data_IF_278176015143
#
_entry.id   IF_278176015143
#
_cell.length_a   1.000
_cell.length_b   1.000
_cell.length_c   1.000
_cell.angle_alpha   90.00
_cell.angle_beta   90.00
_cell.angle_gamma   90.00
#
_symmetry.space_group_name_H-M   'P 1'
#
loop_
_entity.id
_entity.type
_entity.pdbx_description
1 polymer ?
#
# COMPACT_ATOMS: atom_id res chain seq x y z
N UNK A 1 -1.40 -36.41 -9.88
CA UNK A 1 -2.22 -35.85 -9.10
C UNK A 1 -2.92 -36.13 -7.68
N UNK A 2 -3.31 -35.16 -6.53
CA UNK A 2 -4.07 -35.92 -5.61
C UNK A 2 -5.57 -35.44 -5.53
N UNK A 3 -6.48 -35.95 -4.35
CA UNK A 3 -7.50 -35.93 -4.97
C UNK A 3 -8.48 -35.29 -4.28
N UNK A 4 -8.44 -33.45 -4.92
CA UNK A 4 -9.10 -32.60 -4.50
C UNK A 4 -10.53 -32.79 -3.25
N UNK A 5 -11.25 -34.17 -3.98
CA UNK A 5 -12.87 -33.95 -3.83
C UNK A 5 -12.79 -34.39 -2.43
N UNK A 6 -11.77 -35.09 -1.56
CA UNK A 6 -11.63 -35.87 -0.41
C UNK A 6 -11.55 -34.46 0.67
N UNK A 7 -10.90 -33.50 0.31
CA UNK A 7 -10.75 -32.35 1.45
C UNK A 7 -12.45 -31.46 1.51
N UNK A 8 -13.16 -31.90 0.57
CA UNK A 8 -14.29 -30.69 0.29
C UNK A 8 -15.29 -31.68 1.22
N UNK A 9 -15.12 -33.11 1.20
CA UNK A 9 -15.94 -34.08 1.94
C UNK A 9 -15.73 -33.65 3.58
N UNK A 10 -14.51 -33.42 4.09
CA UNK A 10 -14.16 -33.84 5.36
C UNK A 10 -14.51 -31.93 6.29
N UNK A 11 -14.28 -31.31 4.79
CA UNK A 11 -14.74 -29.72 5.46
C UNK A 11 -16.13 -29.58 5.46
N UNK A 12 -17.04 -30.22 5.10
CA UNK A 12 -19.12 -30.65 4.74
C UNK A 12 -19.07 -30.82 6.07
N UNK A 13 -18.32 -32.08 6.45
CA UNK A 13 -18.78 -33.07 7.81
C UNK A 13 -18.43 -32.14 8.91
N UNK A 14 -17.28 -31.50 9.19
CA UNK A 14 -17.42 -30.60 10.00
C UNK A 14 -17.98 -29.06 10.38
N UNK A 15 -18.33 -28.52 8.99
CA UNK A 15 -19.44 -27.59 9.13
C UNK A 15 -20.67 -28.05 9.70
N UNK A 16 -21.02 -29.19 9.46
CA UNK A 16 -22.75 -29.55 9.72
C UNK A 16 -22.68 -30.13 11.19
N UNK A 17 -21.37 -30.36 11.83
CA UNK A 17 -21.16 -31.16 13.20
C UNK A 17 -21.29 -29.95 14.10
N UNK A 18 -20.80 -28.51 13.48
CA UNK A 18 -20.31 -27.50 14.66
C UNK A 18 -21.89 -26.88 14.82
N UNK A 19 -22.59 -26.47 13.24
CA UNK A 19 -24.09 -26.20 13.84
C UNK A 19 -24.91 -26.97 14.50
N UNK A 20 -24.88 -28.55 14.71
CA UNK A 20 -25.52 -28.98 15.88
C UNK A 20 -25.19 -28.95 17.45
N UNK A 21 -23.78 -28.26 17.13
CA UNK A 21 -23.78 -27.61 18.78
C UNK A 21 -24.16 -26.38 18.93
N UNK A 22 -24.06 -25.49 17.87
CA UNK A 22 -24.87 -23.93 18.40
C UNK A 22 -25.84 -24.30 18.81
N UNK A 23 -26.82 -24.84 17.94
CA UNK A 23 -28.46 -25.13 18.68
C UNK A 23 -28.30 -25.25 20.18
N UNK A 24 -27.37 -25.98 20.89
CA UNK A 24 -27.79 -26.60 21.94
C UNK A 24 -27.35 -25.68 22.99
N UNK A 25 -26.82 -24.33 22.83
CA UNK A 25 -25.41 -23.56 23.68
C UNK A 25 -27.03 -22.08 23.78
N UNK A 26 -27.61 -22.09 22.74
CA UNK A 26 -28.71 -20.63 22.82
C UNK A 26 -29.95 -20.87 24.15
N UNK A 27 -29.88 -21.17 24.81
CA UNK A 27 -31.32 -21.27 26.15
C UNK A 27 -30.89 -21.04 27.18
N UNK A 28 -29.18 -20.46 27.74
CA UNK A 28 -29.65 -20.06 28.82
C UNK A 28 -28.90 -18.68 29.17
N UNK A 29 -29.19 -17.79 30.18
CA UNK A 29 -28.88 -16.56 30.62
C UNK A 29 -30.05 -15.05 29.74
N UNK A 30 -30.97 -14.85 30.30
CA UNK A 30 -31.45 -13.37 30.57
C UNK A 30 -31.66 -13.32 32.01
N UNK A 31 -31.10 -12.07 32.28
CA UNK A 31 -31.17 -11.48 33.47
C UNK A 31 -30.23 -10.11 33.66
N UNK A 32 -31.03 -8.83 34.66
CA UNK A 32 -30.43 -7.68 34.59
C UNK A 32 -29.18 -7.57 35.55
N UNK A 33 -28.78 -6.22 36.00
CA UNK A 33 -28.89 -5.13 36.26
C UNK A 33 -27.88 -4.05 35.92
N UNK A 34 -28.50 -3.00 36.12
CA UNK A 34 -28.00 -1.24 36.03
C UNK A 34 -27.92 -0.21 38.05
N UNK A 35 -27.49 0.52 37.94
CA UNK A 35 -26.43 1.49 37.78
C UNK A 35 -25.58 1.25 38.69
N UNK A 36 -24.97 2.16 39.24
CA UNK A 36 -25.43 3.69 39.21
C UNK A 36 -24.00 5.13 39.28
N UNK A 37 -24.12 5.91 39.56
CA UNK A 37 -22.94 7.06 39.27
C UNK A 37 -22.71 7.86 40.07
N UNK A 38 -22.08 8.22 40.29
CA UNK A 38 -21.07 9.67 40.94
C UNK A 38 -20.16 10.50 40.73
N UNK A 39 -19.73 11.61 41.24
CA UNK A 39 -19.07 12.86 40.59
C UNK A 39 -18.00 13.25 41.01
N UNK A 40 -16.82 14.00 40.93
CA UNK A 40 -15.53 14.61 40.66
C UNK A 40 -14.91 15.08 39.92
N UNK A 41 -14.23 15.87 39.69
CA UNK A 41 -13.26 16.99 40.01
C UNK A 41 -11.34 15.89 40.17
N UNK A 42 -10.78 17.05 39.82
CA UNK A 42 -10.47 18.26 39.43
C UNK A 42 -9.33 18.11 38.44
N UNK A 43 -8.97 19.44 37.58
CA UNK A 43 -7.39 19.81 37.41
C UNK A 43 -6.19 19.07 37.52
N UNK A 44 -5.75 19.04 36.34
CA UNK A 44 -4.38 19.20 36.04
C UNK A 44 -3.89 19.38 34.83
N UNK A 45 -2.90 20.88 34.61
CA UNK A 45 -2.67 21.37 33.02
C UNK A 45 -1.07 21.29 33.28
N UNK A 46 -0.97 20.29 31.97
CA UNK A 46 0.87 20.48 31.82
C UNK A 46 1.43 21.52 30.79
N UNK A 47 1.80 22.45 31.25
CA UNK A 47 2.42 23.52 30.65
C UNK A 47 3.71 22.65 29.56
N UNK A 48 3.75 22.75 28.45
CA UNK A 48 5.26 22.62 27.84
C UNK A 48 5.90 23.54 27.26
N UNK A 49 7.13 24.13 27.99
CA UNK A 49 8.03 25.43 27.75
C UNK A 49 8.71 24.99 26.42
N UNK A 50 9.11 26.63 25.69
CA UNK A 50 9.47 25.99 24.12
C UNK A 50 10.87 25.13 23.79
N UNK A 51 10.76 25.12 22.32
CA UNK A 51 11.64 24.20 21.72
C UNK A 51 12.84 25.59 21.45
N UNK A 52 14.06 25.49 21.81
CA UNK A 52 14.71 26.83 20.81
C UNK A 52 16.01 26.33 20.22
N UNK A 53 16.50 26.41 19.11
CA UNK A 53 17.07 26.49 18.31
C UNK A 53 18.23 27.25 18.31
N UNK A 54 19.93 26.60 18.19
CA UNK A 54 20.89 27.77 17.58
C UNK A 54 22.01 26.79 16.62
N UNK A 55 22.13 27.32 15.78
CA UNK A 55 23.58 27.19 14.84
C UNK A 55 24.22 28.03 14.98
N UNK A 56 25.72 27.36 14.88
CA UNK A 56 26.56 27.95 14.72
C UNK A 56 28.10 27.39 14.19
N UNK A 57 28.55 27.62 13.33
CA UNK A 57 30.12 27.89 12.98
C UNK A 57 30.69 29.02 12.49
N UNK A 58 31.95 29.62 13.08
CA UNK A 58 32.91 28.86 12.31
C UNK A 58 34.52 28.98 13.33
N UNK A 59 35.41 28.36 12.71
CA UNK A 59 36.84 29.37 12.64
C UNK A 59 37.89 28.60 11.98
N UNK A 60 38.89 28.91 11.28
CA UNK A 60 40.30 28.76 10.51
C UNK A 60 40.89 29.54 10.56
N UNK A 61 42.03 29.08 10.58
CA UNK A 61 43.48 29.78 10.34
C UNK A 61 44.32 28.33 9.90
N UNK A 62 45.25 28.08 8.81
CA UNK A 62 46.25 28.66 8.35
C UNK A 62 48.15 29.13 9.03
N UNK A 63 48.84 28.65 8.36
CA UNK A 63 50.05 28.86 8.53
C UNK A 63 51.21 28.37 8.16
N UNK A 64 51.59 28.32 6.81
CA UNK A 64 53.06 28.36 6.03
C UNK A 64 54.15 27.12 6.26
N UNK A 65 55.07 26.94 5.21
CA UNK A 65 55.82 26.08 4.99
C UNK A 65 57.30 27.36 4.72
N UNK A 66 58.61 26.62 4.97
CA UNK A 66 59.05 25.85 3.79
C UNK A 66 60.16 25.46 4.36
N UNK A 67 61.57 24.86 3.07
CA UNK A 67 62.63 24.24 2.95
C UNK A 67 63.36 22.92 3.42
N UNK A 68 64.04 22.71 2.77
CA UNK A 68 64.85 21.41 2.71
C UNK A 68 66.33 21.27 3.44
N UNK A 69 66.75 20.36 3.76
CA UNK A 69 68.16 19.72 3.44
C UNK A 69 68.11 18.48 3.76
N UNK A 70 69.64 17.81 2.70
CA UNK A 70 70.17 16.51 2.21
C UNK A 70 70.94 16.07 3.35
N UNK A 71 71.04 14.41 3.45
CA UNK A 71 72.29 14.01 3.34
C UNK A 71 71.60 12.50 2.64
N UNK A 72 72.81 11.85 2.37
CA UNK A 72 72.90 10.63 1.71
C UNK A 72 73.81 9.25 2.30
N UNK A 73 72.73 8.09 1.68
CA UNK A 73 73.06 6.89 1.37
C UNK A 73 72.84 5.97 2.55
N UNK A 74 72.39 4.76 2.83
CA UNK A 74 73.47 3.59 2.49
C UNK A 74 72.32 2.49 1.66
N UNK A 75 72.54 1.57 0.88
CA UNK A 75 72.29 1.14 0.04
C UNK A 75 72.07 -0.87 1.17
N UNK A 76 71.12 -1.39 0.91
CA UNK A 76 71.40 -2.64 1.29
C UNK A 76 69.93 -3.47 0.56
N UNK A 77 70.20 -4.84 0.26
CA UNK A 77 69.86 -5.72 -1.07
C UNK A 77 68.00 -5.35 -1.33
N UNK A 78 67.51 -6.09 -2.29
CA UNK A 78 66.72 -6.19 -3.46
C UNK A 78 65.45 -7.38 -2.04
N UNK A 79 64.37 -6.74 -1.77
CA UNK A 79 63.40 -7.68 -2.10
C UNK A 79 62.40 -7.46 -3.30
N UNK A 80 62.07 -8.86 -4.10
CA UNK A 80 61.72 -8.98 -5.25
C UNK A 80 59.82 -8.60 -5.13
N UNK A 81 59.49 -7.47 -5.28
CA UNK A 81 57.79 -7.31 -5.02
C UNK A 81 57.46 -8.32 -5.68
N UNK A 82 56.24 -9.35 -5.87
CA UNK A 82 55.39 -9.83 -5.92
C UNK A 82 54.34 -9.38 -7.10
N UNK A 83 54.62 -9.49 -8.35
CA UNK A 83 54.05 -9.00 -9.16
C UNK A 83 52.70 -8.52 -9.03
N UNK A 84 52.51 -7.67 -9.07
CA UNK A 84 50.83 -7.66 -9.29
C UNK A 84 50.35 -8.23 -10.28
N UNK A 85 49.43 -9.03 -9.81
CA UNK A 85 48.94 -10.37 -10.52
C UNK A 85 47.67 -9.75 -11.54
N UNK A 86 47.61 -9.44 -12.39
CA UNK A 86 46.65 -8.62 -13.07
C UNK A 86 45.29 -9.74 -12.94
N UNK A 87 44.09 -9.31 -12.25
CA UNK A 87 43.05 -10.33 -12.38
C UNK A 87 43.13 -10.87 -13.31
N UNK A 88 42.83 -12.46 -13.13
CA UNK A 88 42.53 -13.88 -14.07
C UNK A 88 40.97 -13.43 -15.11
N UNK A 89 41.61 -13.86 -16.31
CA UNK A 89 40.07 -12.85 -17.18
C UNK A 89 39.21 -13.79 -17.31
N UNK A 90 38.31 -12.90 -16.42
CA UNK A 90 36.89 -13.38 -15.83
C UNK A 90 35.81 -13.39 -17.14
N UNK A 91 35.57 -14.26 -17.73
CA UNK A 91 34.25 -14.17 -18.72
C UNK A 91 33.30 -12.94 -18.85
N UNK A 92 33.29 -12.40 -19.81
CA UNK A 92 31.94 -12.10 -20.28
C UNK A 92 31.01 -12.23 -19.48
N UNK A 93 30.47 -13.42 -19.49
CA UNK A 93 29.42 -14.28 -18.46
C UNK A 93 29.16 -13.98 -17.63
N UNK A 94 30.40 -14.49 -16.39
CA UNK A 94 30.81 -13.94 -15.33
C UNK A 94 30.99 -12.51 -15.21
N UNK A 95 31.58 -11.64 -15.74
CA UNK A 95 31.33 -10.34 -15.54
C UNK A 95 29.75 -9.55 -14.88
N UNK A 96 29.13 -9.86 -16.25
CA UNK A 96 27.52 -9.80 -16.30
C UNK A 96 27.11 -10.45 -15.29
N UNK A 97 27.34 -11.78 -14.79
CA UNK A 97 26.03 -12.27 -13.36
C UNK A 97 27.00 -11.44 -11.98
N UNK A 98 28.29 -10.99 -12.08
CA UNK A 98 28.55 -10.39 -10.78
C UNK A 98 28.15 -8.96 -10.45
N UNK A 99 28.04 -8.24 -11.95
CA UNK A 99 27.48 -6.84 -11.89
C UNK A 99 25.46 -7.31 -11.74
N UNK A 100 25.20 -7.94 -12.34
CA UNK A 100 23.92 -8.57 -11.56
C UNK A 100 23.00 -8.63 -10.41
N UNK A 101 24.25 -9.52 -9.80
CA UNK A 101 24.10 -10.19 -8.15
C UNK A 101 24.40 -8.50 -7.54
N UNK A 102 25.18 -7.89 -7.95
CA UNK A 102 25.78 -6.44 -7.36
C UNK A 102 24.47 -5.43 -7.36
N UNK A 103 23.92 -5.69 -8.63
CA UNK A 103 22.69 -4.65 -8.80
C UNK A 103 21.30 -5.13 -8.01
N UNK A 104 21.23 -6.58 -8.34
CA UNK A 104 19.88 -7.00 -7.49
C UNK A 104 20.11 -6.88 -6.02
N UNK A 105 21.17 -6.66 -5.65
CA UNK A 105 21.77 -6.92 -4.09
C UNK A 105 21.66 -5.48 -3.47
N UNK A 106 21.99 -4.70 -4.16
CA UNK A 106 22.19 -2.92 -3.92
C UNK A 106 20.15 -2.49 -4.09
N UNK A 107 19.70 -3.09 -4.99
CA UNK A 107 18.13 -2.39 -5.15
C UNK A 107 17.26 -3.58 -3.99
N UNK A 108 17.49 -4.94 -3.96
CA UNK A 108 17.27 -5.83 -2.71
C UNK A 108 16.77 -4.90 -1.53
N UNK A 109 18.35 -3.66 -1.00
CA UNK A 109 18.52 -3.25 0.07
C UNK A 109 17.51 -1.93 0.03
N UNK A 110 17.47 -1.24 -0.65
CA UNK A 110 17.02 -0.11 -0.43
C UNK A 110 15.38 -0.45 -0.61
N UNK A 111 14.94 -1.06 -1.57
CA UNK A 111 13.41 -1.85 -1.67
C UNK A 111 12.94 -2.23 -0.21
N UNK A 112 13.78 -2.90 0.59
CA UNK A 112 13.43 -3.44 1.89
C UNK A 112 13.56 -1.99 3.36
N UNK A 113 14.21 -0.54 2.64
CA UNK A 113 14.71 0.05 3.52
C UNK A 113 13.99 1.18 3.55
N UNK A 114 13.58 1.72 1.90
CA UNK A 114 12.76 2.78 1.63
C UNK A 114 11.56 2.57 0.48
N UNK A 115 11.84 1.24 0.56
CA UNK A 115 10.67 0.88 -0.99
C UNK A 115 9.23 1.39 -0.52
N UNK A 116 8.55 0.95 0.45
CA UNK A 116 7.35 1.63 0.70
C UNK A 116 6.99 2.72 0.74
N UNK A 117 7.46 3.41 1.71
CA UNK A 117 7.70 4.81 1.85
C UNK A 117 8.11 5.85 0.70
N UNK A 118 8.56 5.05 -0.36
CA UNK A 118 8.57 5.63 -1.90
C UNK A 118 7.73 5.17 -2.81
N UNK A 119 7.00 4.51 -2.35
CA UNK A 119 5.66 3.80 -3.26
C UNK A 119 6.21 2.98 -4.24
N UNK A 120 7.04 1.82 -4.18
CA UNK A 120 8.19 0.63 -4.56
C UNK A 120 7.16 -0.62 -5.31
N UNK A 121 6.95 -0.39 -6.56
CA UNK A 121 6.11 -0.99 -7.38
C UNK A 121 6.59 -2.04 -8.30
N UNK A 122 5.87 -3.31 -8.76
CA UNK A 122 6.34 -3.78 -10.02
C UNK A 122 5.48 -2.78 -10.70
N UNK A 123 5.90 -2.95 -12.08
CA UNK A 123 4.96 -1.96 -12.92
C UNK A 123 5.52 -2.88 -14.46
N UNK A 124 4.81 -3.75 -14.55
CA UNK A 124 4.90 -4.80 -15.67
C UNK A 124 6.11 -5.32 -15.26
N UNK A 125 6.40 -6.24 -14.41
CA UNK A 125 8.00 -6.86 -13.55
C UNK A 125 8.68 -5.91 -13.34
N UNK A 126 9.22 -4.55 -13.89
CA UNK A 126 10.51 -3.52 -13.85
C UNK A 126 9.94 -3.08 -12.30
N UNK A 127 11.01 -2.78 -11.99
CA UNK A 127 10.87 -2.01 -10.33
C UNK A 127 10.91 -0.56 -10.72
N UNK A 128 9.89 -0.10 -9.73
CA UNK A 128 8.95 1.59 -10.16
C UNK A 128 8.72 2.10 -9.00
N UNK A 129 8.94 3.73 -9.00
CA UNK A 129 8.87 4.43 -7.80
C UNK A 129 7.23 5.28 -8.15
N UNK A 130 6.56 4.89 -7.47
CA UNK A 130 5.12 5.52 -8.02
C UNK A 130 4.94 6.82 -7.70
N UNK A 131 5.37 7.13 -6.44
CA UNK A 131 4.95 8.59 -6.16
C UNK A 131 6.15 9.70 -6.84
N UNK A 132 7.54 9.02 -7.37
CA UNK A 132 8.18 9.87 -7.88
C UNK A 132 8.31 9.85 -9.72
N UNK A 133 7.35 8.74 -9.84
CA UNK A 133 6.79 8.78 -11.44
C UNK A 133 7.91 8.13 -12.58
N UNK A 134 8.90 6.96 -12.27
CA UNK A 134 9.98 6.83 -12.52
C UNK A 134 10.34 5.54 -11.94
N UNK A 135 11.10 4.94 -13.82
CA UNK A 135 11.69 3.18 -12.96
C UNK A 135 12.99 2.98 -12.28
N UNK A 136 13.25 2.15 -11.56
CA UNK A 136 14.53 2.62 -10.51
C UNK A 136 15.73 1.62 -11.51
N UNK A 137 16.78 2.72 -11.65
CA UNK A 137 17.79 2.25 -12.97
C UNK A 137 19.46 2.08 -11.91
N UNK A 138 20.27 1.63 -12.59
CA UNK A 138 21.91 1.92 -11.42
C UNK A 138 22.31 3.06 -11.49
N UNK A 139 21.70 3.89 -11.97
CA UNK A 139 21.87 5.41 -11.97
C UNK A 139 20.93 6.32 -10.78
N UNK A 140 19.84 5.63 -10.61
CA UNK A 140 19.35 5.92 -9.35
C UNK A 140 19.44 5.09 -7.66
N UNK A 141 20.04 3.65 -8.40
CA UNK A 141 20.48 3.16 -6.68
C UNK A 141 22.07 3.76 -6.87
N UNK A 142 22.98 4.56 -7.54
CA UNK A 142 24.07 5.03 -7.17
C UNK A 142 23.97 6.16 -6.99
N UNK A 143 22.78 7.12 -7.12
CA UNK A 143 22.60 8.22 -6.47
C UNK A 143 21.74 8.18 -4.77
N UNK A 144 20.98 7.11 -5.03
CA UNK A 144 20.56 6.80 -3.43
C UNK A 144 21.93 6.12 -2.70
N UNK A 145 23.04 5.61 -3.35
CA UNK A 145 24.30 5.28 -2.33
C UNK A 145 24.22 3.82 -1.88
N UNK A 146 23.50 3.13 -2.66
CA UNK A 146 23.56 1.44 -2.41
C UNK A 146 24.37 0.61 -3.70
N UNK A 147 24.52 1.67 -4.55
CA UNK A 147 25.75 1.06 -5.32
C UNK A 147 26.64 1.38 -5.94
N UNK A 148 27.95 0.61 -6.10
CA UNK A 148 29.12 1.66 -6.93
C UNK A 148 28.93 2.55 -8.38
N UNK A 149 29.41 3.18 -8.67
CA UNK A 149 29.89 4.11 -9.69
C UNK A 149 30.56 3.36 -10.91
N UNK A 150 29.82 3.29 -11.72
CA UNK A 150 30.61 2.53 -13.00
C UNK A 150 29.62 1.42 -13.76
N UNK A 151 28.41 1.33 -13.62
CA UNK A 151 27.65 0.40 -14.36
C UNK A 151 26.65 1.40 -15.04
N UNK A 152 26.21 0.93 -16.44
CA UNK A 152 25.74 2.34 -17.38
C UNK A 152 24.25 1.52 -17.28
N UNK A 153 22.99 2.60 -16.90
CA UNK A 153 21.25 2.16 -17.02
C UNK A 153 21.24 1.79 -17.94
N UNK A 154 21.28 1.63 -18.94
CA UNK A 154 20.77 1.23 -20.30
C UNK A 154 21.21 -0.14 -20.27
N UNK A 155 22.50 -0.51 -19.61
CA UNK A 155 22.93 -2.16 -19.95
C UNK A 155 21.90 -3.00 -19.21
N UNK A 156 20.63 -2.49 -18.28
CA UNK A 156 20.58 -3.73 -16.96
C UNK A 156 18.95 -3.36 -16.50
N UNK A 157 17.91 -4.52 -16.17
CA UNK A 157 16.86 -4.11 -16.27
C UNK A 157 17.01 -4.38 -14.74
N UNK A 158 15.76 -3.32 -13.72
CA UNK A 158 15.93 -3.99 -12.31
C UNK A 158 14.27 -4.39 -12.64
N UNK A 159 14.52 -5.77 -11.48
CA UNK A 159 12.84 -6.15 -11.71
C UNK A 159 12.44 -6.59 -10.21
N UNK A 160 11.13 -6.34 -10.09
CA UNK A 160 10.27 -6.55 -8.91
C UNK A 160 9.48 -7.89 -9.08
N UNK A 161 9.49 -8.98 -8.97
CA UNK A 161 8.57 -10.10 -9.30
C UNK A 161 8.78 -11.45 -8.58
N UNK A 162 8.31 -12.04 -8.34
CA UNK A 162 8.28 -13.62 -7.67
C UNK A 162 9.22 -14.11 -8.27
N UNK A 163 10.04 -14.82 -7.58
CA UNK A 163 10.87 -15.51 -7.59
C UNK A 163 10.31 -17.50 -8.00
N UNK A 164 8.94 -17.30 -7.43
CA UNK A 164 8.26 -18.56 -7.76
C UNK A 164 7.57 -18.62 -9.06
N UNK A 165 7.53 -17.21 -10.10
CA UNK A 165 7.01 -17.06 -11.43
C UNK A 165 8.03 -17.59 -11.79
N UNK A 166 9.40 -16.82 -11.83
CA UNK A 166 10.80 -17.14 -13.06
C UNK A 166 11.27 -18.46 -12.80
N UNK A 167 10.45 -19.38 -11.68
CA UNK A 167 11.32 -20.75 -11.46
C UNK A 167 10.26 -21.71 -12.85
N UNK A 168 9.16 -21.06 -12.90
CA UNK A 168 8.40 -21.71 -14.53
C UNK A 168 8.88 -21.72 -15.42
N UNK A 169 9.70 -20.63 -15.70
CA UNK A 169 10.67 -20.26 -16.70
C UNK A 169 11.39 -21.48 -17.38
N UNK A 170 11.77 -22.01 -18.68
CA UNK A 170 12.65 -22.68 -18.73
C UNK A 170 13.79 -22.12 -19.15
N UNK A 171 15.18 -22.45 -18.14
CA UNK A 171 16.34 -21.78 -18.18
C UNK A 171 16.74 -21.28 -16.98
N UNK A 172 15.70 -20.79 -16.02
CA UNK A 172 15.47 -20.46 -14.36
C UNK A 172 16.05 -22.02 -13.33
N UNK A 173 16.59 -21.39 -12.35
CA UNK A 173 16.78 -22.11 -11.50
C UNK A 173 17.34 -21.15 -10.15
N UNK A 174 15.65 -20.94 -9.63
CA UNK A 174 15.90 -19.89 -8.61
C UNK A 174 16.15 -20.24 -7.36
N UNK A 175 17.43 -19.83 -6.54
CA UNK A 175 17.69 -20.16 -5.62
C UNK A 175 16.74 -20.20 -4.37
N UNK A 176 16.25 -21.04 -3.26
CA UNK A 176 15.17 -21.21 -2.48
C UNK A 176 14.63 -19.73 -1.71
N UNK A 177 15.95 -18.94 -1.08
CA UNK A 177 16.27 -17.69 -0.21
C UNK A 177 15.55 -16.59 -1.64
N UNK A 178 15.56 -16.68 -2.68
CA UNK A 178 14.87 -16.25 -3.65
C UNK A 178 13.72 -16.44 -4.20
N UNK A 179 12.65 -17.24 -3.81
CA UNK A 179 11.63 -17.74 -4.09
C UNK A 179 9.98 -16.61 -4.43
N UNK A 180 10.45 -15.86 -2.87
CA UNK A 180 9.56 -14.70 -2.84
C UNK A 180 9.45 -13.91 -3.82
N UNK A 181 8.47 -12.38 -3.38
CA UNK A 181 8.10 -11.59 -4.42
C UNK A 181 9.18 -10.68 -3.92
N UNK A 182 10.64 -10.93 -4.87
CA UNK A 182 11.70 -9.84 -4.19
C UNK A 182 12.62 -9.07 -5.69
N UNK A 183 13.32 -8.37 -5.33
CA UNK A 183 14.15 -7.71 -6.64
C UNK A 183 15.25 -8.70 -7.66
N UNK A 184 15.34 -8.58 -8.51
CA UNK A 184 16.39 -8.89 -9.75
C UNK A 184 16.70 -8.01 -10.63
N UNK A 185 17.99 -8.57 -11.01
CA UNK A 185 18.56 -7.43 -12.21
C UNK A 185 18.35 -8.71 -13.39
N UNK A 186 18.47 -7.97 -14.71
CA UNK A 186 18.24 -8.52 -15.92
C UNK A 186 19.43 -7.98 -16.87
N UNK A 187 20.16 -8.78 -17.95
CA UNK A 187 20.16 -7.64 -19.31
C UNK A 187 20.13 -8.65 -20.07
N UNK A 188 20.27 -8.32 -21.32
CA UNK A 188 20.38 -9.49 -22.55
C UNK A 188 21.56 -9.66 -23.22
N UNK A 189 22.13 -10.86 -23.26
CA UNK A 189 22.89 -11.63 -24.02
C UNK A 189 22.43 -12.33 -24.99
N UNK A 190 22.84 -12.06 -25.67
CA UNK A 190 23.13 -13.20 -27.39
C UNK A 190 21.61 -13.31 -27.51
N UNK A 191 20.32 -12.60 -27.59
CA UNK A 191 19.29 -12.83 -27.71
C UNK A 191 18.23 -13.84 -26.70
N UNK A 192 19.33 -13.88 -25.24
CA UNK A 192 18.63 -14.19 -24.40
C UNK A 192 18.45 -13.24 -23.25
N UNK A 193 17.98 -13.32 -22.20
CA UNK A 193 18.10 -12.72 -20.92
C UNK A 193 18.75 -13.40 -19.69
N UNK A 194 19.71 -12.75 -19.17
CA UNK A 194 20.99 -13.45 -17.96
C UNK A 194 20.22 -12.79 -17.12
N UNK A 195 19.83 -13.72 -16.07
CA UNK A 195 18.89 -13.18 -14.52
C UNK A 195 19.66 -13.66 -13.32
N UNK A 196 20.04 -12.82 -12.49
CA UNK A 196 20.33 -13.07 -11.15
C UNK A 196 19.67 -12.17 -10.21
N UNK A 197 19.19 -13.06 -9.04
CA UNK A 197 19.09 -12.70 -7.68
C UNK A 197 20.14 -11.88 -6.88
N UNK A 198 20.43 -10.77 -5.48
CA UNK A 198 20.79 -11.06 -4.60
C UNK A 198 22.08 -11.85 -3.93
N UNK A 199 21.43 -13.23 -3.97
CA UNK A 199 22.31 -14.76 -3.87
C UNK A 199 22.95 -15.01 -5.31
N UNK A 200 23.02 -14.46 -6.53
CA UNK A 200 23.75 -14.71 -7.27
C UNK A 200 23.06 -15.25 -8.94
N UNK A 201 23.55 -15.70 -9.63
CA UNK A 201 22.96 -16.07 -10.52
C UNK A 201 21.99 -17.62 -11.02
N UNK A 202 20.73 -16.93 -11.63
CA UNK A 202 19.42 -17.33 -11.65
C UNK A 202 19.11 -18.33 -12.61
N UNK A 203 19.73 -17.97 -13.90
CA UNK A 203 19.66 -18.47 -15.09
C UNK A 203 19.83 -17.64 -16.15
N UNK A 204 19.25 -18.34 -17.30
CA UNK A 204 19.43 -17.68 -19.07
C UNK A 204 18.21 -18.42 -19.51
N UNK A 205 17.06 -17.18 -19.56
CA UNK A 205 16.17 -17.12 -20.32
C UNK A 205 15.78 -16.90 -21.87
N UNK A 206 15.10 -17.43 -22.68
CA UNK A 206 14.61 -16.75 -23.91
C UNK A 206 13.44 -15.08 -23.97
N UNK A 207 13.76 -14.57 -24.39
CA UNK A 207 13.27 -13.53 -24.56
C UNK A 207 11.51 -13.69 -24.89
N UNK A 208 11.26 -14.72 -25.44
CA UNK A 208 9.50 -14.91 -25.31
C UNK A 208 9.08 -15.23 -23.84
N UNK A 209 9.62 -15.94 -23.14
CA UNK A 209 9.64 -16.69 -21.97
C UNK A 209 10.40 -15.21 -20.79
N UNK A 210 10.72 -14.42 -21.13
CA UNK A 210 10.87 -13.01 -20.60
C UNK A 210 9.81 -12.16 -20.41
N UNK A 211 9.37 -12.10 -21.68
CA UNK A 211 8.13 -11.14 -22.03
C UNK A 211 6.99 -11.60 -21.28
N UNK A 212 6.60 -12.87 -21.56
CA UNK A 212 6.13 -13.43 -21.12
C UNK A 212 5.68 -13.46 -19.51
N UNK A 213 7.14 -13.53 -18.82
CA UNK A 213 6.78 -13.71 -17.45
C UNK A 213 6.48 -12.04 -16.78
N UNK A 214 6.94 -10.92 -17.29
CA UNK A 214 6.81 -9.76 -17.43
C UNK A 214 4.82 -9.16 -17.61
N UNK A 215 4.58 -9.85 -18.28
CA UNK A 215 3.18 -9.74 -18.62
C UNK A 215 2.64 -10.37 -17.56
N UNK A 216 2.90 -11.12 -16.57
CA UNK A 216 1.88 -11.22 -15.41
C UNK A 216 2.00 -10.60 -14.17
N UNK A 217 2.55 -9.27 -14.75
CA UNK A 217 3.00 -7.95 -14.01
C UNK A 217 2.25 -7.01 -14.55
N UNK A 218 1.83 -6.89 -15.91
CA UNK A 218 1.03 -5.82 -16.41
C UNK A 218 -0.32 -5.71 -15.56
N UNK A 219 -0.43 -4.11 -15.39
CA UNK A 219 -1.77 -3.98 -14.43
C UNK A 219 -2.49 -3.14 -15.59
N UNK A 220 -2.89 -3.04 -16.48
CA UNK A 220 -3.58 -2.74 -17.64
C UNK A 220 -4.62 -3.94 -17.63
N UNK A 221 -5.97 -4.16 -16.49
CA UNK A 221 -6.64 -5.09 -17.00
C UNK A 221 -8.32 -4.30 -16.95
N UNK A 222 -7.62 -3.24 -17.97
CA UNK A 222 -8.35 -2.17 -19.03
C UNK A 222 -9.05 -1.15 -18.37
N UNK A 223 -10.24 -0.50 -18.75
CA UNK A 223 -11.03 1.16 -18.47
C UNK A 223 -11.45 0.72 -16.87
N UNK A 224 -11.24 1.71 -15.78
CA UNK A 224 -11.16 1.73 -14.76
C UNK A 224 -12.78 2.74 -14.14
N UNK A 225 -13.45 2.14 -13.72
CA UNK A 225 -14.79 2.47 -13.78
C UNK A 225 -15.66 2.76 -12.33
N UNK A 226 -16.01 3.47 -12.39
CA UNK A 226 -16.81 3.62 -10.74
C UNK A 226 -17.99 3.39 -11.20
N UNK A 227 -18.38 2.00 -9.95
CA UNK A 227 -19.99 1.53 -10.43
C UNK A 227 -21.05 2.80 -9.90
N UNK A 228 -21.84 2.52 -10.53
CA UNK A 228 -23.49 2.96 -9.92
C UNK A 228 -24.72 2.44 -9.06
N UNK A 229 -24.74 3.17 -7.78
CA UNK A 229 -25.17 1.74 -7.06
C UNK A 229 -26.84 1.60 -7.72
N UNK A 230 -27.57 1.84 -8.98
CA UNK A 230 -28.21 1.54 -9.47
C UNK A 230 -27.81 0.12 -10.04
N UNK A 231 -26.77 -0.24 -10.24
CA UNK A 231 -26.54 -1.33 -10.91
C UNK A 231 -26.38 -2.85 -10.75
N UNK A 232 -26.69 -3.65 -11.15
CA UNK A 232 -26.70 -5.13 -10.65
C UNK A 232 -25.51 -5.90 -10.23
N UNK A 233 -24.09 -5.08 -10.70
CA UNK A 233 -22.85 -5.43 -10.62
C UNK A 233 -22.59 -4.82 -8.86
N UNK A 234 -22.96 -3.44 -8.37
CA UNK A 234 -22.63 -3.31 -7.30
C UNK A 234 -23.11 -4.18 -6.65
N UNK A 235 -24.50 -4.76 -6.49
CA UNK A 235 -25.52 -5.77 -5.87
C UNK A 235 -24.40 -6.82 -5.63
N UNK A 236 -23.68 -6.98 -6.73
CA UNK A 236 -23.62 -8.64 -6.91
C UNK A 236 -22.12 -8.57 -5.86
N UNK A 237 -21.05 -7.54 -5.96
CA UNK A 237 -19.48 -7.19 -5.38
C UNK A 237 -20.43 -7.57 -3.76
N UNK A 238 -21.39 -6.76 -3.51
CA UNK A 238 -21.90 -6.45 -2.11
C UNK A 238 -22.31 -7.84 -1.78
N UNK A 239 -22.82 -8.52 -2.41
CA UNK A 239 -23.35 -9.77 -1.60
C UNK A 239 -22.05 -10.92 -1.94
N UNK A 240 -21.10 -10.86 -2.11
CA UNK A 240 -19.88 -11.40 -2.21
C UNK A 240 -18.83 -10.94 -0.89
N UNK A 241 -19.09 -9.65 -0.63
CA UNK A 241 -18.64 -8.88 0.78
C UNK A 241 -19.58 -9.72 1.90
N UNK A 242 -20.62 -9.40 2.00
CA UNK A 242 -21.88 -10.63 3.36
C UNK A 242 -21.38 -11.98 3.17
N UNK A 243 -21.01 -12.38 2.26
CA UNK A 243 -20.44 -13.73 1.96
C UNK A 243 -19.28 -14.24 2.89
N UNK A 244 -18.18 -13.32 2.69
CA UNK A 244 -16.99 -13.16 3.08
C UNK A 244 -16.94 -12.91 4.44
N UNK A 245 -17.78 -11.87 4.98
CA UNK A 245 -17.92 -11.49 6.39
C UNK A 245 -18.74 -12.25 7.07
N UNK A 246 -19.26 -13.61 6.74
CA UNK A 246 -20.17 -14.58 7.25
C UNK A 246 -21.83 -14.05 7.36
N UNK A 247 -21.72 -12.79 7.32
CA UNK A 247 -23.12 -12.46 7.39
C UNK A 247 -23.86 -11.06 6.15
N UNK A 248 -25.31 -11.27 5.94
CA UNK A 248 -25.76 -10.73 5.22
C UNK A 248 -26.25 -9.52 6.27
N UNK A 249 -25.57 -8.18 5.88
CA UNK A 249 -25.62 -7.18 6.70
C UNK A 249 -25.68 -6.17 5.81
N UNK A 250 -26.27 -4.73 6.44
CA UNK A 250 -26.33 -3.49 5.13
C UNK A 250 -25.04 -2.79 5.05
N UNK A 251 -24.69 -2.57 4.15
CA UNK A 251 -23.62 -1.39 4.21
C UNK A 251 -23.95 -0.34 3.87
N UNK A 252 -22.98 0.54 4.20
CA UNK A 252 -22.85 2.33 3.92
C UNK A 252 -21.94 2.05 3.33
N UNK A 253 -21.71 2.39 1.61
CA UNK A 253 -20.64 2.28 0.64
C UNK A 253 -20.39 3.69 0.44
N UNK A 254 -18.90 4.01 0.38
CA UNK A 254 -18.62 5.29 0.10
C UNK A 254 -18.06 5.67 -1.36
N UNK A 255 -17.57 4.17 -2.23
CA UNK A 255 -17.00 4.49 -3.20
C UNK A 255 -16.73 2.61 -3.36
N UNK A 256 -17.35 2.18 -5.12
CA UNK A 256 -16.68 1.43 -5.62
C UNK A 256 -16.27 1.66 -7.14
N UNK A 257 -14.93 1.39 -6.77
CA UNK A 257 -14.11 1.38 -7.94
C UNK A 257 -13.63 0.10 -8.49
N UNK A 258 -13.99 -0.25 -9.65
CA UNK A 258 -13.07 -1.36 -10.94
C UNK A 258 -12.37 -1.54 -11.58
N UNK A 259 -11.73 -2.29 -12.28
CA UNK A 259 -11.60 -3.02 -13.72
C UNK A 259 -11.89 -4.16 -14.18
N UNK A 260 -11.52 -4.48 -15.16
CA UNK A 260 -12.39 -6.02 -15.83
C UNK A 260 -12.28 -7.09 -14.69
N UNK A 261 -10.95 -6.82 -13.92
CA UNK A 261 -10.29 -8.00 -13.19
C UNK A 261 -10.01 -7.35 -11.76
N UNK A 262 -10.19 -6.55 -10.92
CA UNK A 262 -10.09 -5.86 -9.60
C UNK A 262 -11.21 -5.01 -9.50
N UNK A 263 -11.71 -4.85 -8.13
CA UNK A 263 -12.76 -4.02 -7.28
C UNK A 263 -11.85 -3.56 -5.98
N UNK A 264 -12.16 -2.46 -5.73
CA UNK A 264 -11.51 -1.78 -4.53
C UNK A 264 -13.39 -0.91 -3.91
N UNK A 265 -13.23 -1.49 -2.74
CA UNK A 265 -14.75 -1.04 -2.01
C UNK A 265 -14.15 -0.52 -0.46
N UNK A 266 -14.80 0.80 -0.78
CA UNK A 266 -15.16 1.54 0.22
C UNK A 266 -16.71 1.28 1.26
N UNK A 267 -16.07 1.13 2.42
CA UNK A 267 -17.61 0.79 3.57
C UNK A 267 -17.47 0.71 5.12
N UNK A 268 -18.77 1.02 5.15
CA UNK A 268 -19.15 0.56 7.03
C UNK A 268 -20.25 -0.18 6.93
N UNK A 269 -20.26 -0.52 8.11
CA UNK A 269 -21.85 -1.38 8.58
C UNK A 269 -22.89 -0.47 8.79
N UNK A 270 -24.22 -0.59 8.75
CA UNK A 270 -24.94 0.30 9.48
C UNK A 270 -24.85 0.75 10.79
N UNK A 271 -24.46 -0.10 11.25
CA UNK A 271 -24.20 -0.42 13.19
C UNK A 271 -23.05 0.96 13.75
N UNK A 272 -22.40 1.28 12.65
CA UNK A 272 -21.15 1.92 13.21
C UNK A 272 -20.60 2.71 11.51
N UNK A 273 -20.86 3.81 11.82
CA UNK A 273 -20.36 4.43 10.22
C UNK A 273 -19.39 5.03 10.24
N UNK A 274 -18.16 4.58 11.42
CA UNK A 274 -17.00 5.11 11.79
C UNK A 274 -15.83 4.06 11.57
N UNK A 275 -16.57 2.55 11.65
CA UNK A 275 -15.40 1.11 11.38
C UNK A 275 -15.71 1.30 9.57
N UNK A 276 -14.85 2.22 9.10
CA UNK A 276 -14.83 2.09 7.91
C UNK A 276 -13.59 0.94 7.37
N UNK A 277 -14.00 0.34 6.02
CA UNK A 277 -13.03 -0.63 5.54
C UNK A 277 -12.47 -0.62 4.23
N UNK A 278 -11.78 -1.12 3.58
CA UNK A 278 -11.20 -1.19 2.02
C UNK A 278 -10.65 -2.50 1.82
N UNK A 279 -11.86 -3.30 0.89
CA UNK A 279 -11.74 -4.02 0.85
C UNK A 279 -11.30 -3.92 -0.96
N UNK A 280 -10.31 -5.10 -1.11
CA UNK A 280 -10.40 -5.16 -2.41
C UNK A 280 -10.35 -6.88 -2.95
N UNK A 281 -11.42 -7.17 -4.13
CA UNK A 281 -11.72 -8.14 -4.77
C UNK A 281 -10.61 -8.57 -5.93
N UNK A 282 -10.75 -9.82 -6.73
CA UNK A 282 -9.77 -10.36 -7.91
C UNK A 282 -11.06 -11.19 -8.34
N UNK A 283 -11.57 -10.77 -10.08
CA UNK A 283 -12.67 -11.47 -10.55
C UNK A 283 -11.92 -12.73 -11.34
N UNK A 284 -12.44 -13.97 -10.96
CA UNK A 284 -12.04 -15.19 -11.41
C UNK A 284 -13.44 -15.53 -12.54
N UNK A 285 -13.69 -15.60 -13.71
CA UNK A 285 -14.76 -15.70 -14.70
C UNK A 285 -15.90 -15.40 -14.14
N UNK A 286 -16.41 -13.65 -13.98
CA UNK A 286 -17.53 -13.52 -12.98
C UNK A 286 -17.58 -14.13 -11.58
N UNK A 287 -16.74 -14.49 -11.08
CA UNK A 287 -17.06 -14.64 -9.47
C UNK A 287 -15.91 -13.71 -8.93
N UNK A 288 -16.31 -13.14 -7.89
CA UNK A 288 -15.93 -12.20 -6.99
C UNK A 288 -15.27 -12.69 -5.41
N UNK A 289 -13.93 -12.46 -5.36
CA UNK A 289 -13.69 -12.93 -4.10
C UNK A 289 -12.68 -11.84 -3.05
N UNK A 290 -13.02 -11.92 -2.06
CA UNK A 290 -12.15 -10.95 -1.53
C UNK A 290 -10.75 -10.86 -1.01
N UNK A 291 -10.05 -10.98 -1.63
CA UNK A 291 -8.15 -11.31 -1.63
C UNK A 291 -7.21 -10.16 -0.78
N UNK A 292 -8.15 -8.84 -0.28
CA UNK A 292 -7.09 -7.71 0.13
C UNK A 292 -8.14 -6.99 1.28
N UNK A 293 -8.82 -7.85 2.65
CA UNK A 293 -10.11 -7.34 3.04
C UNK A 293 -9.18 -6.24 4.40
N UNK A 294 -8.09 -5.87 4.24
CA UNK A 294 -7.47 -5.24 5.09
C UNK A 294 -6.42 -3.58 4.62
N UNK A 295 -7.22 -3.32 3.56
CA UNK A 295 -6.29 -2.39 2.99
C UNK A 295 -6.32 -0.75 3.95
N UNK A 296 -7.51 -0.32 4.65
CA UNK A 296 -8.00 0.43 5.64
C UNK A 296 -6.49 0.62 6.61
N UNK A 297 -5.76 -0.61 6.76
CA UNK A 297 -4.91 -0.39 7.74
C UNK A 297 -3.49 -0.13 7.29
N UNK A 298 -3.55 0.10 6.16
CA UNK A 298 -1.56 0.05 5.25
C UNK A 298 -1.48 1.53 5.35
N UNK A 299 -0.20 1.92 5.50
CA UNK A 299 -0.03 3.15 5.47
C UNK A 299 0.63 3.81 4.54
N UNK A 300 1.15 2.29 3.58
CA UNK A 300 1.95 2.15 2.01
C UNK A 300 1.11 1.51 1.21
N UNK A 301 -0.40 1.80 1.25
CA UNK A 301 -1.01 0.51 0.85
C UNK A 301 -0.33 -0.03 -0.61
N UNK A 302 0.08 1.05 -1.88
CA UNK A 302 0.58 0.55 -3.01
C UNK A 302 1.71 -0.54 -3.12
N UNK A 303 2.90 -0.49 -2.00
CA UNK A 303 3.77 -1.47 -2.15
C UNK A 303 2.84 -2.49 -1.14
N UNK A 304 2.11 -2.34 -0.02
CA UNK A 304 1.63 -3.70 0.16
C UNK A 304 1.05 -4.59 -0.32
N UNK A 305 0.00 -4.02 -1.00
CA UNK A 305 -1.09 -4.55 -2.17
C UNK A 305 -0.34 -5.20 -3.53
N UNK A 306 0.70 -4.22 -3.66
CA UNK A 306 1.60 -5.11 -4.89
C UNK A 306 2.60 -6.11 -4.44
N UNK A 307 2.76 -6.36 -3.43
CA UNK A 307 3.31 -7.49 -2.76
C UNK A 307 2.75 -8.91 -2.74
N UNK A 308 1.43 -8.75 -2.79
CA UNK A 308 0.34 -9.51 -2.68
C UNK A 308 -0.81 -10.04 -4.37
N UNK A 309 -1.16 -8.38 -4.28
CA UNK A 309 -1.51 -8.45 -6.12
C UNK A 309 -0.92 -7.83 -7.09
N UNK A 310 0.41 -8.43 -7.20
CA UNK A 310 1.19 -7.67 -8.30
C UNK A 310 0.72 -6.84 -9.32
N UNK A 311 -0.02 -7.77 -10.00
CA UNK A 311 -1.10 -7.20 -11.61
C UNK A 311 -2.40 -5.95 -10.62
N UNK A 312 -2.34 -5.92 -9.98
CA UNK A 312 -3.67 -4.73 -9.60
C UNK A 312 -3.16 -3.18 -9.63
N UNK A 313 -3.94 -2.88 -10.51
CA UNK A 313 -4.17 -1.72 -11.15
C UNK A 313 -4.46 -0.42 -9.44
N UNK A 314 -2.98 0.13 -9.24
CA UNK A 314 -2.90 1.22 -7.97
C UNK A 314 -3.59 2.01 -8.51
N UNK A 315 -4.06 3.18 -10.00
CA UNK A 315 -5.00 3.52 -9.66
C UNK A 315 -6.54 3.46 -9.17
N UNK A 316 -6.73 2.24 -9.24
CA UNK A 316 -8.44 1.58 -8.77
C UNK A 316 -8.21 2.24 -6.64
N UNK A 317 -7.17 2.86 -6.11
CA UNK A 317 -7.41 3.42 -5.03
C UNK A 317 -7.75 4.82 -4.92
N UNK A 318 -8.65 4.96 -3.60
CA UNK A 318 -9.16 6.61 -3.52
C UNK A 318 -7.75 7.30 -3.22
N UNK A 319 -7.78 8.58 -3.29
CA UNK A 319 -6.89 9.42 -3.52
C UNK A 319 -6.48 9.62 -2.02
N UNK A 320 -6.58 9.53 -1.17
CA UNK A 320 -6.78 9.67 0.27
C UNK A 320 -6.41 8.18 0.98
N UNK A 321 -5.60 7.56 2.35
CA UNK A 321 -4.77 6.48 2.52
C UNK A 321 -5.84 6.17 4.24
N UNK A 322 -6.86 5.56 4.44
CA UNK A 322 -7.65 5.34 5.50
C UNK A 322 -7.18 5.03 6.72
N UNK A 323 -5.87 4.79 6.69
CA UNK A 323 -4.83 4.39 8.03
C UNK A 323 -4.33 5.81 8.73
N UNK A 324 -4.06 6.76 7.95
CA UNK A 324 -3.41 7.82 7.67
C UNK A 324 -5.07 8.78 9.24
N UNK A 325 -5.93 8.32 9.15
CA UNK A 325 -7.32 8.99 9.59
C UNK A 325 -7.48 8.15 10.80
N UNK A 326 -7.08 7.05 11.04
CA UNK A 326 -7.16 6.06 11.70
C UNK A 326 -7.53 6.43 13.61
N UNK A 327 -8.42 6.89 14.27
CA UNK A 327 -8.79 6.90 15.03
C UNK A 327 -9.37 8.89 15.34
N UNK A 328 -9.37 8.83 14.09
CA UNK A 328 -9.74 10.51 13.98
C UNK A 328 -11.45 10.55 13.23
N UNK A 329 -11.43 9.56 12.70
CA UNK A 329 -13.16 9.14 12.20
C UNK A 329 -13.87 9.04 13.56
N UNK A 330 -15.15 9.17 13.59
CA UNK A 330 -16.22 9.41 14.60
C UNK A 330 -17.33 9.27 14.06
N UNK A 331 -18.58 8.26 14.03
CA UNK A 331 -20.00 8.14 13.74
C UNK A 331 -20.50 9.58 13.83
N UNK A 332 -20.61 10.48 15.18
CA UNK A 332 -21.32 11.48 15.33
C UNK A 332 -20.49 12.41 15.93
N UNK A 333 -20.98 13.80 15.67
CA UNK A 333 -19.89 14.72 15.79
C UNK A 333 -20.54 15.92 16.16
N UNK A 334 -20.89 16.18 17.57
CA UNK A 334 -21.89 17.40 18.16
C UNK A 334 -22.17 18.34 17.54
N UNK A 335 -20.89 19.17 17.19
CA UNK A 335 -21.72 20.46 15.94
C UNK A 335 -22.13 20.33 15.12
N UNK A 336 -22.64 19.06 14.54
CA UNK A 336 -22.84 18.93 13.39
C UNK A 336 -24.80 18.94 13.00
N UNK A 337 -24.99 18.73 14.39
CA UNK A 337 -26.52 18.48 14.79
C UNK A 337 -26.94 19.98 14.72
N UNK A 338 -26.01 20.91 15.62
CA UNK A 338 -26.40 22.38 15.64
C UNK A 338 -26.38 22.81 14.36
N UNK A 339 -25.46 22.81 13.72
CA UNK A 339 -24.94 23.22 12.07
C UNK A 339 -26.28 23.10 11.38
N UNK A 340 -26.69 22.24 11.29
CA UNK A 340 -28.23 21.58 10.24
C UNK A 340 -29.38 22.49 10.92
N UNK A 341 -29.44 22.38 12.60
CA UNK A 341 -30.33 23.07 12.77
C UNK A 341 -30.60 24.48 12.35
N UNK A 342 -29.02 24.91 12.34
CA UNK A 342 -28.64 26.21 12.32
C UNK A 342 -28.90 26.83 10.77
N UNK A 343 -28.84 25.82 9.91
CA UNK A 343 -29.27 25.41 8.34
C UNK A 343 -30.58 25.55 7.94
N UNK A 344 -31.51 25.00 9.10
CA UNK A 344 -32.74 24.63 9.11
C UNK A 344 -33.15 23.72 8.24
N UNK A 345 -32.21 22.42 8.44
CA UNK A 345 -31.98 21.50 7.62
C UNK A 345 -33.08 20.34 8.20
N UNK A 346 -33.16 20.56 9.51
CA UNK A 346 -34.15 19.73 10.97
C UNK A 346 -34.85 20.18 11.61
N UNK A 347 -35.77 19.42 12.30
CA UNK A 347 -36.39 20.15 13.43
C UNK A 347 -35.93 19.04 15.02
N UNK A 348 -35.74 17.90 14.36
CA UNK A 348 -35.30 16.97 15.75
C UNK A 348 -34.04 16.13 14.82
N UNK A 349 -32.85 16.10 16.17
CA UNK A 349 -31.73 15.33 15.59
C UNK A 349 -32.26 13.64 15.57
N UNK A 350 -33.45 13.27 15.31
CA UNK A 350 -33.21 12.10 14.77
C UNK A 350 -34.53 12.15 13.37
N UNK A 351 -34.03 13.84 12.85
CA UNK A 351 -34.16 13.14 11.28
C UNK A 351 -32.47 12.81 10.42
N UNK A 352 -31.86 13.23 11.52
CA UNK A 352 -30.43 11.97 10.63
C UNK A 352 -30.51 10.64 10.46
N UNK A 353 -30.38 10.50 9.72
CA UNK A 353 -30.08 8.80 9.44
C UNK A 353 -28.94 8.11 8.65
N UNK A 354 -27.77 9.09 8.61
CA UNK A 354 -26.66 8.42 8.56
C UNK A 354 -25.36 9.74 9.19
N UNK A 355 -24.83 9.55 9.91
CA UNK A 355 -23.45 10.96 9.86
C UNK A 355 -22.09 9.90 9.72
N UNK A 356 -21.13 10.60 9.23
CA UNK A 356 -19.58 10.24 9.64
C UNK A 356 -18.83 11.71 9.53
N UNK A 357 -17.98 11.73 10.40
CA UNK A 357 -16.99 12.62 11.01
C UNK A 357 -15.52 12.44 11.11
N UNK A 358 -15.29 14.11 11.06
CA UNK A 358 -13.60 13.63 11.68
C UNK A 358 -14.29 15.05 12.52
N UNK A 359 -12.60 15.10 12.96
CA UNK A 359 -12.53 16.84 14.03
C UNK A 359 -12.86 18.22 13.16
N UNK A 360 -12.76 17.99 11.96
CA UNK A 360 -12.61 19.15 10.71
C UNK A 360 -14.12 19.50 10.04
N UNK A 361 -14.35 17.93 9.35
CA UNK A 361 -15.66 18.01 8.77
C UNK A 361 -16.56 16.69 8.63
N UNK A 362 -17.69 16.77 7.97
CA UNK A 362 -18.59 15.33 8.22
C UNK A 362 -19.57 15.24 7.15
N UNK A 363 -19.62 14.36 6.85
CA UNK A 363 -20.82 13.71 5.78
C UNK A 363 -22.48 13.54 6.36
N UNK A 364 -23.80 14.10 6.32
CA UNK A 364 -24.60 13.76 6.65
C UNK A 364 -25.69 13.63 5.53
N UNK A 365 -26.32 12.41 6.13
CA UNK A 365 -27.38 12.16 4.86
C UNK A 365 -28.93 12.10 6.29
N UNK A 366 -30.06 12.72 5.95
CA UNK A 366 -31.48 12.96 6.67
C UNK A 366 -32.06 11.74 5.87
N UNK A 367 -33.25 11.17 6.71
CA UNK A 367 -34.38 10.28 6.33
C UNK A 367 -35.10 10.84 5.24
N UNK A 368 -35.29 11.94 4.88
CA UNK A 368 -35.90 12.21 3.77
C UNK A 368 -34.81 12.41 2.46
N UNK A 369 -33.62 11.92 2.40
CA UNK A 369 -32.68 11.38 1.61
C UNK A 369 -31.78 12.77 1.08
N UNK A 370 -31.91 13.75 1.57
CA UNK A 370 -31.71 15.14 1.53
C UNK A 370 -29.96 15.00 1.96
N UNK A 371 -28.96 15.38 1.46
CA UNK A 371 -27.66 15.21 1.98
C UNK A 371 -26.96 17.06 2.40
N UNK A 372 -25.57 16.89 3.25
CA UNK A 372 -25.36 17.88 4.00
C UNK A 372 -23.59 17.70 4.10
N UNK A 373 -23.05 18.54 3.74
CA UNK A 373 -21.77 18.50 3.50
C UNK A 373 -21.57 19.63 5.08
N UNK A 374 -20.64 18.77 5.75
CA UNK A 374 -20.38 19.95 7.29
C UNK A 374 -19.30 19.86 7.83
N UNK A 375 -18.57 21.60 7.52
CA UNK A 375 -17.15 21.60 8.17
C UNK A 375 -17.39 22.92 9.64
N UNK A 376 -16.23 22.82 10.38
CA UNK A 376 -16.20 23.35 11.13
C UNK A 376 -15.15 24.35 10.74
N UNK A 377 -15.17 25.77 10.94
CA UNK A 377 -14.47 27.10 10.16
C UNK A 377 -14.35 28.23 11.30
N UNK A 378 -13.12 28.52 11.42
CA UNK A 378 -12.54 28.94 13.22
C UNK A 378 -13.37 28.28 14.68
N UNK A 379 -13.52 27.07 13.90
CA UNK A 379 -14.11 26.02 15.45
C UNK A 379 -16.03 26.31 15.41
N UNK A 380 -16.78 27.13 14.47
CA UNK A 380 -17.89 27.41 14.40
C UNK A 380 -18.63 26.07 13.06
N UNK A 381 -19.05 25.11 13.59
CA UNK A 381 -19.46 24.37 12.35
C UNK A 381 -20.81 24.32 11.83
N UNK A 382 -20.30 24.52 10.75
CA UNK A 382 -21.77 24.97 9.43
C UNK A 382 -21.75 23.57 8.45
N UNK A 383 -23.32 23.77 7.85
CA UNK A 383 -23.69 22.80 7.12
C UNK A 383 -24.15 23.35 5.91
N UNK A 384 -24.01 22.56 4.46
CA UNK A 384 -24.36 22.97 3.45
C UNK A 384 -25.12 21.78 2.73
N UNK A 385 -26.40 22.11 2.32
CA UNK A 385 -26.99 21.24 1.20
C UNK A 385 -26.12 20.99 -0.19
N UNK A 386 -25.82 19.63 -0.71
CA UNK A 386 -25.25 19.13 -1.33
C UNK A 386 -25.97 18.42 -2.67
N UNK A 387 -25.65 18.06 -3.94
CA UNK A 387 -26.83 17.57 -4.72
C UNK A 387 -26.47 16.25 -5.28
N UNK A 388 -25.12 15.94 -4.64
CA UNK A 388 -24.34 14.79 -5.15
C UNK A 388 -23.55 14.32 -4.44
N UNK A 389 -22.77 13.32 -4.35
CA UNK A 389 -21.37 12.71 -3.15
C UNK A 389 -20.45 13.50 -4.05
N UNK A 390 -20.46 13.78 -5.59
CA UNK A 390 -19.02 15.20 -5.72
C UNK A 390 -19.41 16.31 -5.28
N UNK A 391 -20.20 17.02 -5.19
CA UNK A 391 -20.63 18.22 -4.96
C UNK A 391 -20.29 18.01 -3.47
N UNK A 392 -20.52 16.84 -2.71
CA UNK A 392 -19.65 17.00 -1.37
C UNK A 392 -18.61 16.70 -1.22
N UNK A 393 -17.89 15.78 -2.04
CA UNK A 393 -16.63 15.89 -2.10
C UNK A 393 -15.47 17.34 -2.71
N UNK A 394 -16.29 18.01 -3.87
CA UNK A 394 -15.90 19.02 -4.05
C UNK A 394 -15.93 20.40 -2.85
N UNK A 395 -16.98 20.14 -1.91
CA UNK A 395 -17.43 21.55 -0.94
C UNK A 395 -16.44 21.26 -0.02
N UNK A 396 -16.24 20.21 0.47
CA UNK A 396 -15.24 19.50 1.90
C UNK A 396 -14.06 19.63 1.42
N UNK A 397 -13.34 19.45 -0.14
CA UNK A 397 -11.81 19.96 -0.88
C UNK A 397 -11.72 21.68 -0.88
N UNK A 398 -12.45 22.18 -0.67
CA UNK A 398 -12.57 23.44 -1.36
C UNK A 398 -12.52 24.39 0.46
N UNK A 399 -13.07 23.94 1.13
CA UNK A 399 -13.11 24.08 2.58
C UNK A 399 -11.83 23.14 3.99
N UNK A 400 -11.26 22.30 3.38
CA UNK A 400 -10.48 21.67 4.12
C UNK A 400 -9.08 21.43 3.71
N UNK A 401 -8.83 21.68 2.27
CA UNK A 401 -7.65 21.24 1.60
C UNK A 401 -7.45 20.05 1.51
N UNK A 402 -8.07 19.27 2.02
CA UNK A 402 -7.91 17.59 1.79
C UNK A 402 -9.18 16.90 0.72
N UNK A 403 -8.79 15.67 0.60
CA UNK A 403 -10.03 14.81 0.43
C UNK A 403 -10.38 13.81 1.88
N UNK A 404 -11.91 14.10 1.74
CA UNK A 404 -12.55 13.45 2.51
C UNK A 404 -13.95 12.24 2.08
N UNK A 405 -13.61 11.58 0.88
CA UNK A 405 -14.43 10.69 0.23
C UNK A 405 -14.57 9.74 1.01
N UNK A 406 -13.88 9.33 1.76
CA UNK A 406 -14.14 8.22 3.54
C UNK A 406 -15.24 8.33 4.00
N UNK A 407 -15.71 9.90 4.26
CA UNK A 407 -17.01 10.18 4.94
C UNK A 407 -18.40 10.24 4.18
N UNK A 408 -18.07 10.30 2.60
CA UNK A 408 -19.28 10.28 1.69
C UNK A 408 -19.81 9.23 1.23
N UNK A 409 -21.64 9.21 1.28
CA UNK A 409 -21.71 8.24 0.90
C UNK A 409 -21.83 8.17 -0.93
N UNK A 410 -22.26 6.72 -1.73
CA UNK A 410 -21.89 6.71 -3.12
C UNK A 410 -23.49 6.75 -3.45
N UNK A 411 -23.63 7.11 -4.52
CA UNK A 411 -24.96 7.50 -5.28
C UNK A 411 -25.06 6.50 -6.85
#
# INVERSE_FOLDING_TARGET
MKNKKWKYACILLGILLFICCACALKKAEVENSLPPVDQGEQNDLIEIPPLNENTEKPSVEQGDTPAEETTAEKIQPEKTQPESSKPFWQSETTRLTNNLTSIAAAGQTDYKATGSKRGWMSKSGELYSYYDGKYITTDTLVADGYLENGLTASGYKILLISGSDLAQMEGASVPTDSMDFGVFAATKQSGKYLIASSSGKVGTISEDSFNSLLAKYNQNNGKILRLSSASAEYERILNYISLFEGRFDDYYVREIRMDNKHAVVVFSNRADTSNIKEYILENENNFWEVVFPNAQTEYYPITSINRYLPNFNVELLPAYTLASWRGSIVSEQGGVVAALFSAKAISTASEVAYQCATSACAYAVLTNGNRYACYSENGIWKAAYVTSDNNARKLLLEKTGLDYGFLILDD
#
